data_IF_833606390340
#
_entry.id   IF_833606390340
#
_cell.length_a   1.000
_cell.length_b   1.000
_cell.length_c   1.000
_cell.angle_alpha   90.00
_cell.angle_beta   90.00
_cell.angle_gamma   90.00
#
_symmetry.space_group_name_H-M   'P 1'
#
loop_
_entity.id
_entity.type
_entity.pdbx_description
1 polymer ?
#
# COMPACT_ATOMS: atom_id res chain seq x y z
N UNK A 1 2.39 -23.88 -4.46
CA UNK A 1 2.30 -24.35 -3.59
C UNK A 1 1.25 -25.76 -3.80
N UNK A 2 1.68 -27.33 -3.71
CA UNK A 2 1.07 -28.33 -4.23
C UNK A 2 -0.53 -28.49 -3.73
N UNK A 3 -0.39 -28.47 -2.11
CA UNK A 3 -1.40 -28.40 -1.58
C UNK A 3 -2.90 -27.88 -2.20
N UNK A 4 -3.00 -26.45 -3.30
CA UNK A 4 -3.86 -25.90 -3.98
C UNK A 4 -3.68 -26.00 -4.95
N UNK A 5 -3.78 -27.38 -5.55
CA UNK A 5 -3.65 -27.72 -7.20
C UNK A 5 -4.89 -28.33 -7.52
N UNK A 6 -5.21 -29.03 -6.35
CA UNK A 6 -6.59 -29.82 -6.56
C UNK A 6 -7.64 -29.59 -5.93
N UNK A 7 -8.61 -28.72 -6.34
CA UNK A 7 -9.47 -27.81 -5.47
C UNK A 7 -10.66 -27.62 -5.80
N UNK A 8 -10.63 -28.26 -6.85
CA UNK A 8 -12.48 -28.31 -7.79
C UNK A 8 -13.32 -28.61 -7.00
N UNK A 9 -14.49 -28.04 -7.29
CA UNK A 9 -15.87 -28.17 -6.15
C UNK A 9 -15.41 -27.56 -4.78
N UNK A 10 -14.52 -27.16 -4.64
CA UNK A 10 -13.89 -27.19 -2.76
C UNK A 10 -14.60 -25.49 -2.63
N UNK A 11 -15.17 -25.94 -1.65
CA UNK A 11 -15.30 -24.38 -0.90
C UNK A 11 -14.59 -24.24 -0.08
N UNK A 12 -14.19 -22.80 -0.67
CA UNK A 12 -12.97 -21.77 0.25
C UNK A 12 -13.37 -20.50 0.24
N UNK A 13 -13.26 -20.65 1.76
CA UNK A 13 -13.55 -18.58 2.68
C UNK A 13 -11.70 -18.16 2.13
N UNK A 14 -11.86 -17.41 1.65
CA UNK A 14 -10.45 -16.02 1.79
C UNK A 14 -10.68 -15.45 2.75
N UNK A 15 -10.26 -15.27 3.68
CA UNK A 15 -9.83 -14.50 5.09
C UNK A 15 -8.84 -13.08 4.59
N UNK A 16 -9.27 -11.86 4.83
CA UNK A 16 -8.48 -10.58 3.83
C UNK A 16 -9.03 -9.46 4.69
N UNK A 17 -8.00 -8.73 4.49
CA UNK A 17 -8.03 -7.15 4.85
C UNK A 17 -9.33 -6.71 3.46
N UNK A 18 -9.90 -5.78 3.48
CA UNK A 18 -10.56 -4.50 2.33
C UNK A 18 -9.84 -3.89 1.42
N UNK A 19 -9.92 -4.27 0.16
CA UNK A 19 -9.06 -4.40 -0.80
C UNK A 19 -8.08 -5.69 -1.00
N UNK A 20 -6.86 -5.40 -1.43
CA UNK A 20 -5.75 -5.88 -1.48
C UNK A 20 -5.24 -7.07 -2.56
N UNK A 21 -4.26 -7.85 -2.25
CA UNK A 21 -4.11 -9.28 -3.43
C UNK A 21 -5.51 -9.70 -4.19
N UNK A 22 -5.91 -10.18 -5.21
CA UNK A 22 -6.88 -10.60 -5.97
C UNK A 22 -6.56 -12.13 -6.60
N UNK A 23 -5.25 -12.04 -6.80
CA UNK A 23 -4.28 -13.37 -7.47
C UNK A 23 -4.96 -14.55 -6.82
N UNK A 24 -4.84 -15.27 -5.49
CA UNK A 24 -5.32 -16.14 -5.07
C UNK A 24 -6.62 -16.74 -5.11
N UNK A 25 -7.48 -15.41 -5.23
CA UNK A 25 -9.16 -15.69 -4.90
C UNK A 25 -9.17 -15.84 -6.61
N UNK A 26 -8.88 -15.06 -8.07
CA UNK A 26 -8.55 -15.58 -9.49
C UNK A 26 -8.17 -17.17 -9.29
N UNK A 27 -7.19 -17.14 -9.33
CA UNK A 27 -6.50 -18.78 -9.38
C UNK A 27 -7.34 -19.93 -8.92
N UNK A 28 -7.92 -19.41 -7.45
CA UNK A 28 -8.63 -20.49 -6.70
C UNK A 28 -10.05 -20.93 -7.99
N UNK A 29 -10.55 -19.65 -8.20
CA UNK A 29 -12.01 -19.93 -8.91
C UNK A 29 -11.30 -19.98 -10.62
N UNK A 30 -10.26 -20.27 -10.91
CA UNK A 30 -9.57 -20.52 -12.10
C UNK A 30 -9.84 -22.38 -12.16
N UNK A 31 -9.30 -22.93 -11.14
CA UNK A 31 -9.01 -23.68 -10.47
C UNK A 31 -10.54 -24.83 -10.16
N UNK A 32 -11.81 -23.79 -9.88
CA UNK A 32 -12.83 -24.27 -10.22
C UNK A 32 -13.66 -24.76 -8.69
N UNK A 33 -12.87 -23.59 -8.07
CA UNK A 33 -13.37 -23.78 -6.65
C UNK A 33 -14.23 -22.66 -6.22
N UNK A 34 -15.30 -22.81 -5.32
CA UNK A 34 -16.07 -21.95 -4.97
C UNK A 34 -16.05 -21.07 -3.74
N UNK A 35 -15.34 -19.77 -4.55
CA UNK A 35 -14.59 -19.05 -3.24
C UNK A 35 -15.32 -17.63 -2.75
N UNK A 36 -15.64 -17.86 -1.13
CA UNK A 36 -15.78 -16.29 -0.85
C UNK A 36 -14.61 -15.77 -0.30
N UNK A 37 -15.04 -14.86 0.31
CA UNK A 37 -14.59 -13.57 0.95
C UNK A 37 -14.81 -13.30 2.06
N UNK A 38 -14.11 -13.26 3.05
CA UNK A 38 -14.17 -12.58 4.61
C UNK A 38 -13.57 -11.54 5.08
N UNK A 39 -13.90 -10.37 4.78
CA UNK A 39 -13.48 -8.72 5.08
C UNK A 39 -13.52 -8.84 6.48
N UNK A 40 -12.14 -9.01 7.02
CA UNK A 40 -12.13 -8.53 8.67
C UNK A 40 -11.25 -7.62 9.11
N UNK A 41 -10.65 -6.88 8.07
CA UNK A 41 -9.74 -6.14 8.65
C UNK A 41 -9.66 -4.59 7.22
N UNK A 42 -9.01 -3.57 7.67
CA UNK A 42 -8.91 -2.59 6.53
C UNK A 42 -7.79 -2.01 6.93
N UNK A 43 -6.92 -1.45 5.94
CA UNK A 43 -5.70 -0.69 6.05
C UNK A 43 -5.89 1.09 5.85
N UNK A 44 -6.30 1.56 7.45
CA UNK A 44 -6.47 2.77 6.98
C UNK A 44 -5.00 3.60 7.46
N UNK A 45 -4.40 5.12 7.11
CA UNK A 45 -3.72 5.88 7.63
C UNK A 45 -3.97 5.94 9.08
N UNK A 46 -2.07 6.05 10.51
CA UNK A 46 -2.71 6.25 11.30
C UNK A 46 -2.85 7.13 11.77
N UNK A 47 -3.06 8.62 11.09
CA UNK A 47 -3.36 10.18 10.91
C UNK A 47 -3.73 10.15 10.18
N UNK A 48 -5.07 11.00 10.47
CA UNK A 48 -5.51 12.21 9.14
C UNK A 48 -5.13 13.50 9.02
N UNK A 49 -4.05 13.71 7.78
CA UNK A 49 -3.61 14.83 7.59
C UNK A 49 -1.50 14.44 7.83
N UNK A 50 -1.09 14.35 6.36
CA UNK A 50 -0.05 14.35 7.04
C UNK A 50 0.97 15.44 8.08
N UNK A 51 0.40 16.54 7.54
CA UNK A 51 1.04 17.88 7.76
C UNK A 51 1.15 17.73 9.32
N UNK A 52 0.63 16.48 10.12
CA UNK A 52 0.84 16.82 11.91
C UNK A 52 2.39 16.39 12.32
N UNK A 53 2.92 15.72 11.10
CA UNK A 53 4.17 14.95 11.80
C UNK A 53 5.34 15.64 10.78
N UNK A 54 4.68 15.98 9.37
CA UNK A 54 5.56 16.31 8.54
C UNK A 54 6.64 17.65 9.11
N UNK A 55 6.01 18.67 9.43
CA UNK A 55 6.64 19.60 10.42
C UNK A 55 7.78 19.23 11.35
N UNK A 56 7.35 18.26 12.05
CA UNK A 56 8.01 17.65 12.87
C UNK A 56 9.40 17.07 12.06
N UNK A 57 9.66 16.61 10.97
CA UNK A 57 10.51 15.72 9.99
C UNK A 57 11.09 16.78 9.73
N UNK A 58 10.29 18.12 9.06
CA UNK A 58 11.72 19.28 8.25
C UNK A 58 12.04 19.82 9.66
N UNK A 59 11.73 19.72 11.05
CA UNK A 59 12.45 20.16 11.62
C UNK A 59 13.71 19.87 12.37
N UNK A 60 13.52 18.64 12.23
CA UNK A 60 14.56 17.79 12.55
C UNK A 60 15.79 17.59 11.19
N UNK A 61 15.32 18.09 10.35
CA UNK A 61 16.64 17.98 9.40
C UNK A 61 16.03 17.05 8.78
N UNK A 62 15.37 16.03 8.26
CA UNK A 62 15.48 14.51 7.41
C UNK A 62 15.82 14.57 6.10
N UNK A 63 16.83 13.96 5.68
CA UNK A 63 17.51 14.18 4.43
C UNK A 63 16.57 13.23 3.28
N UNK A 64 16.74 11.86 3.85
CA UNK A 64 16.58 10.84 3.67
C UNK A 64 15.15 10.01 3.71
N UNK A 65 14.20 9.30 3.20
CA UNK A 65 13.12 8.98 3.59
C UNK A 65 13.12 7.29 2.40
N UNK A 66 13.13 6.48 3.47
CA UNK A 66 12.78 4.72 2.65
C UNK A 66 11.14 4.48 2.87
N UNK A 67 10.98 4.15 1.32
CA UNK A 67 9.47 4.29 1.32
C UNK A 67 9.54 2.40 1.11
N UNK A 68 8.41 1.70 1.68
CA UNK A 68 8.42 0.13 1.94
C UNK A 68 7.29 -0.60 1.31
N UNK A 69 6.34 0.46 1.05
CA UNK A 69 5.31 0.45 0.06
C UNK A 69 4.42 1.25 -0.42
N UNK A 70 3.45 1.23 -1.29
CA UNK A 70 2.44 2.59 -1.92
C UNK A 70 1.89 2.97 -1.30
N UNK A 71 1.20 2.53 0.09
CA UNK A 71 0.54 2.58 0.68
C UNK A 71 1.02 3.79 1.83
N UNK A 72 2.24 3.84 2.09
CA UNK A 72 3.16 4.61 2.52
C UNK A 72 3.14 6.16 2.21
N UNK A 73 3.48 6.19 0.58
CA UNK A 73 3.78 7.22 -0.53
C UNK A 73 1.98 7.97 -0.15
N UNK A 74 1.14 7.38 -0.28
CA UNK A 74 -0.16 8.08 -0.18
C UNK A 74 -0.29 8.59 1.44
N UNK A 75 0.33 7.92 2.71
CA UNK A 75 0.14 8.88 3.77
C UNK A 75 1.29 9.93 3.62
N UNK A 76 2.38 9.91 3.14
CA UNK A 76 3.26 10.88 3.18
C UNK A 76 2.94 12.36 2.06
N UNK A 77 2.29 12.09 1.39
CA UNK A 77 2.05 12.73 0.05
C UNK A 77 0.22 13.30 0.41
N UNK A 78 -0.44 13.29 1.30
CA UNK A 78 -1.52 13.38 2.02
C UNK A 78 -1.87 14.83 2.19
N UNK A 79 -0.75 15.34 2.31
CA UNK A 79 -0.76 16.52 2.81
C UNK A 79 -1.34 18.07 1.84
N UNK A 80 -1.98 18.76 2.36
CA UNK A 80 -2.34 20.06 1.27
C UNK A 80 -1.72 21.23 1.34
N UNK A 81 -0.59 21.07 2.21
CA UNK A 81 0.28 22.19 2.13
C UNK A 81 1.61 22.41 1.03
N UNK A 82 1.56 23.48 0.62
CA UNK A 82 2.70 23.25 -0.76
C UNK A 82 3.69 23.44 -0.23
N UNK A 83 3.80 24.40 1.14
CA UNK A 83 5.37 24.34 1.92
C UNK A 83 6.04 22.77 1.86
N UNK A 84 5.29 22.26 2.57
CA UNK A 84 5.45 20.28 3.13
C UNK A 84 5.76 19.85 1.98
N UNK A 85 4.97 20.11 0.68
CA UNK A 85 5.39 19.38 -0.30
C UNK A 85 6.78 19.69 -1.24
N UNK A 86 6.76 21.16 -1.62
CA UNK A 86 7.86 21.26 -1.68
C UNK A 86 9.75 20.63 -1.39
N UNK A 87 8.98 21.09 0.36
CA UNK A 87 9.97 20.09 0.81
C UNK A 87 10.51 18.97 0.71
N UNK A 88 9.05 18.18 0.69
CA UNK A 88 9.15 16.53 0.19
C UNK A 88 9.61 16.39 -0.72
N UNK A 89 9.96 17.18 -1.73
CA UNK A 89 10.28 16.80 -3.26
C UNK A 89 11.53 16.81 -3.28
N UNK A 90 12.34 17.98 -2.20
CA UNK A 90 13.63 18.46 -2.29
C UNK A 90 14.63 16.89 -1.61
N UNK A 91 13.94 16.09 -0.89
CA UNK A 91 14.24 14.81 -0.23
C UNK A 91 14.72 13.63 -1.00
N UNK A 92 15.43 13.06 -0.62
CA UNK A 92 15.90 11.70 -1.21
C UNK A 92 15.18 10.58 -0.85
N UNK A 93 14.35 9.80 -1.70
CA UNK A 93 13.86 8.65 -1.29
C UNK A 93 14.30 7.08 -1.96
N UNK A 94 14.51 6.54 -1.28
CA UNK A 94 15.04 4.88 -1.38
C UNK A 94 13.61 4.12 -1.53
N UNK A 95 13.57 3.21 -2.23
CA UNK A 95 12.25 2.03 -2.40
C UNK A 95 12.95 1.14 -2.27
N UNK A 96 11.94 0.21 -1.88
CA UNK A 96 12.36 -1.36 -1.83
C UNK A 96 11.75 -2.34 -2.95
N UNK A 97 11.22 -1.86 -3.60
CA UNK A 97 10.65 -2.23 -4.93
C UNK A 97 10.21 -1.42 -5.98
N UNK A 98 10.44 -1.75 -6.83
CA UNK A 98 9.94 -0.81 -8.61
C UNK A 98 8.76 -0.32 -8.59
N UNK A 99 7.82 -1.26 -8.26
CA UNK A 99 6.36 -0.85 -8.28
C UNK A 99 5.97 0.43 -7.17
N UNK A 100 6.69 0.52 -6.08
CA UNK A 100 6.58 1.95 -5.46
C UNK A 100 7.38 2.76 -6.09
N UNK A 101 8.50 2.69 -7.02
CA UNK A 101 8.68 4.05 -7.76
C UNK A 101 7.95 4.51 -8.57
N UNK A 102 7.24 3.59 -9.35
CA UNK A 102 5.80 3.96 -10.30
C UNK A 102 5.09 4.57 -10.00
N UNK A 103 4.49 4.65 -8.45
CA UNK A 103 3.51 5.00 -7.72
C UNK A 103 3.81 6.70 -7.36
N UNK A 104 5.15 6.66 -7.04
CA UNK A 104 5.35 7.97 -6.29
C UNK A 104 5.67 8.79 -7.92
N UNK A 105 6.02 8.71 -8.87
CA UNK A 105 6.28 9.56 -9.97
C UNK A 105 4.63 10.21 -10.69
N UNK A 106 3.56 9.51 -10.05
CA UNK A 106 2.25 9.50 -10.55
C UNK A 106 1.67 10.78 -9.60
N UNK A 107 2.10 10.96 -8.52
CA UNK A 107 1.85 11.53 -7.24
C UNK A 107 2.20 12.85 -6.84
N UNK A 108 3.77 12.57 -7.89
CA UNK A 108 4.56 13.87 -7.62
C UNK A 108 4.54 14.89 -8.87
N UNK A 109 3.16 14.95 -9.42
CA UNK A 109 2.81 15.80 -10.41
C UNK A 109 1.75 17.03 -9.72
#
# INVERSE_FOLDING_TARGET
MPALQQIEDNRVVVVKGRGGRTLISKTLKQRGARVSHCVVYERIPAATGSDIWLDHWQRQGIDGIVITSNAAIDAIFNTQQSELLNWLSSRRFIWSVNAVQNTFANNTR
#
